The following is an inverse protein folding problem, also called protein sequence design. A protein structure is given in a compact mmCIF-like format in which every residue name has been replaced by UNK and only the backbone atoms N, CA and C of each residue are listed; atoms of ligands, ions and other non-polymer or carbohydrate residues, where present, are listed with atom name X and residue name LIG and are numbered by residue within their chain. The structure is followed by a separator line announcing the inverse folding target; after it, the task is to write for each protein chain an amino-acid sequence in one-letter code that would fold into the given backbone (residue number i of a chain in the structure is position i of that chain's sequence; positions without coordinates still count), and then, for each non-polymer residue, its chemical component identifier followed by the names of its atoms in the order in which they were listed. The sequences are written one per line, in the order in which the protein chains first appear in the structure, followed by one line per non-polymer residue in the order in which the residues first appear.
data_IF_471852267075
#
_entry.id   IF_471852267075
#
_cell.length_a   1.000
_cell.length_b   1.000
_cell.length_c   1.000
_cell.angle_alpha   90.00
_cell.angle_beta   90.00
_cell.angle_gamma   90.00
#
_symmetry.space_group_name_H-M   'P 1'
#
loop_
_entity.id
_entity.type
_entity.pdbx_description
1 polymer ?
#
# COMPACT_ATOMS: atom_id res chain seq x y z
N UNK A 1 0.74 -30.79 -7.19
CA UNK A 1 1.13 -29.60 -7.24
C UNK A 1 1.13 -28.49 -7.98
N UNK A 2 -0.37 -28.45 -8.71
CA UNK A 2 -1.28 -27.22 -9.08
C UNK A 2 -2.02 -26.77 -7.79
N UNK A 3 -2.05 -27.12 -6.58
CA UNK A 3 -2.80 -26.32 -5.38
C UNK A 3 -1.43 -25.74 -4.74
N UNK A 4 -0.61 -26.26 -4.51
CA UNK A 4 0.44 -25.66 -3.48
C UNK A 4 0.93 -24.16 -4.54
N UNK A 5 0.92 -24.66 -5.72
CA UNK A 5 0.86 -23.33 -6.54
C UNK A 5 -0.15 -22.35 -6.84
N UNK A 6 -1.53 -22.76 -6.39
CA UNK A 6 -2.70 -21.67 -6.39
C UNK A 6 -2.11 -21.28 -4.98
N UNK A 7 -2.32 -21.78 -4.15
CA UNK A 7 -1.92 -21.54 -2.70
C UNK A 7 -0.45 -20.24 -2.49
N UNK A 8 0.52 -20.60 -3.46
CA UNK A 8 1.40 -19.65 -3.54
C UNK A 8 1.15 -18.09 -4.00
N UNK A 9 0.26 -18.48 -5.07
CA UNK A 9 -0.07 -17.46 -5.90
C UNK A 9 -1.02 -16.51 -5.01
N UNK A 10 -2.34 -17.23 -4.68
CA UNK A 10 -3.18 -16.48 -3.28
C UNK A 10 -2.49 -15.76 -2.63
N UNK A 11 -1.71 -16.35 -1.59
CA UNK A 11 -0.57 -15.72 -0.75
C UNK A 11 -0.11 -14.25 -1.30
N UNK A 12 0.41 -14.67 -1.97
CA UNK A 12 1.26 -13.29 -3.09
C UNK A 12 0.50 -12.05 -3.33
N UNK A 13 -0.64 -12.74 -3.45
CA UNK A 13 -1.64 -11.67 -4.15
C UNK A 13 -2.40 -11.06 -3.13
N UNK A 14 -2.57 -11.52 -1.53
CA UNK A 14 -3.11 -11.26 -0.55
C UNK A 14 -1.87 -10.17 -0.31
N UNK A 15 -1.05 -10.79 -0.11
CA UNK A 15 0.21 -9.87 0.56
C UNK A 15 0.47 -8.37 -0.51
N UNK A 16 0.08 -9.05 -1.40
CA UNK A 16 0.27 -7.84 -2.23
C UNK A 16 -0.98 -6.65 -2.29
N UNK A 17 -2.18 -7.02 -1.91
CA UNK A 17 -3.36 -5.90 -1.81
C UNK A 17 -3.56 -5.74 -0.28
N UNK A 18 -2.78 -6.14 0.40
CA UNK A 18 -2.68 -5.38 2.03
C UNK A 18 -1.21 -4.89 1.84
N UNK A 19 -0.08 -4.70 1.37
CA UNK A 19 0.69 -3.40 1.28
C UNK A 19 0.80 -2.57 0.59
N UNK A 20 0.62 -2.82 -1.13
CA UNK A 20 0.29 -1.48 -1.28
C UNK A 20 -0.50 -0.78 -1.31
N UNK A 21 -1.60 -1.88 -1.34
CA UNK A 21 -3.19 -1.20 -1.07
C UNK A 21 -2.90 -0.47 0.40
N UNK A 22 -2.42 -0.46 1.15
CA UNK A 22 -2.23 0.62 2.06
C UNK A 22 -1.56 2.03 1.51
N UNK A 23 -0.28 1.42 0.57
CA UNK A 23 0.54 2.86 0.19
C UNK A 23 -0.60 3.59 -0.56
N UNK A 24 -1.62 2.85 -1.76
CA UNK A 24 -2.56 3.11 -2.30
C UNK A 24 -3.74 4.26 -1.53
N UNK A 25 -3.75 3.29 -0.40
CA UNK A 25 -5.21 3.88 0.61
C UNK A 25 -4.56 5.37 1.10
N UNK A 26 -3.73 5.18 1.56
CA UNK A 26 -2.79 6.72 1.96
C UNK A 26 -3.10 7.69 1.10
N UNK A 27 -2.41 7.45 -0.14
CA UNK A 27 -2.56 8.54 -1.30
C UNK A 27 -3.86 8.65 -1.45
N UNK A 28 -5.24 8.01 -1.45
CA UNK A 28 -6.64 8.62 -1.44
C UNK A 28 -6.77 9.38 -0.43
N UNK A 29 -6.28 8.95 0.58
CA UNK A 29 -6.99 9.94 2.04
C UNK A 29 -6.07 10.97 2.36
N UNK A 30 -5.16 10.99 2.02
CA UNK A 30 -4.01 12.02 2.47
C UNK A 30 -4.74 14.07 1.62
N UNK A 31 -5.86 13.80 0.53
CA UNK A 31 -6.51 14.52 0.11
C UNK A 31 -7.75 14.82 1.36
N UNK A 32 -8.40 13.94 2.09
CA UNK A 32 -9.31 14.11 3.02
C UNK A 32 -9.10 14.36 4.36
N UNK A 33 -7.85 14.02 4.80
CA UNK A 33 -7.44 14.52 6.11
C UNK A 33 -6.30 15.69 6.14
N UNK A 34 -5.64 15.64 5.57
CA UNK A 34 -5.07 17.05 5.26
C UNK A 34 -5.33 18.17 4.82
N UNK A 35 -5.51 19.02 5.86
CA UNK A 35 -5.83 20.45 5.45
C UNK A 35 -4.94 21.65 4.87
N UNK A 36 -3.95 21.40 5.08
CA UNK A 36 -2.88 22.06 4.36
C UNK A 36 -1.83 21.27 3.65
N UNK A 37 -1.18 21.62 2.51
CA UNK A 37 -0.16 20.73 2.18
C UNK A 37 1.24 20.26 2.66
N UNK A 38 1.37 21.09 4.03
CA UNK A 38 2.37 20.35 5.00
C UNK A 38 1.85 19.19 5.70
N UNK A 39 0.50 18.92 5.80
CA UNK A 39 -0.27 17.63 6.30
C UNK A 39 -0.31 16.64 5.64
N UNK A 40 -0.84 16.91 4.30
CA UNK A 40 -0.66 15.94 3.04
C UNK A 40 0.56 15.54 2.95
N UNK A 41 1.60 16.48 2.65
CA UNK A 41 2.77 15.93 2.43
C UNK A 41 3.63 14.73 3.71
N UNK A 42 3.16 15.06 4.87
CA UNK A 42 2.84 14.29 6.01
C UNK A 42 2.79 12.45 5.78
N UNK A 43 1.24 12.77 5.36
CA UNK A 43 1.13 11.25 5.06
C UNK A 43 1.58 10.64 4.14
N UNK A 44 1.89 11.15 2.77
CA UNK A 44 3.03 10.50 2.16
C UNK A 44 4.56 10.18 2.22
N UNK A 45 4.96 11.08 3.01
CA UNK A 45 5.68 10.45 3.87
C UNK A 45 6.19 9.51 4.76
N UNK A 46 4.93 9.09 5.54
CA UNK A 46 4.97 8.01 6.19
C UNK A 46 4.86 6.35 5.23
N UNK A 47 4.27 6.85 3.97
CA UNK A 47 4.50 5.34 3.44
C UNK A 47 6.15 5.33 2.25
N UNK A 48 6.60 6.58 2.48
CA UNK A 48 7.79 6.90 1.12
C UNK A 48 8.73 5.46 1.38
N UNK A 49 9.01 5.28 2.62
CA UNK A 49 10.59 4.20 3.01
C UNK A 49 9.89 2.95 2.38
N UNK A 50 8.60 2.19 2.55
CA UNK A 50 8.25 1.16 1.89
C UNK A 50 7.40 0.80 0.77
N UNK A 51 7.46 2.13 0.43
CA UNK A 51 6.50 1.84 -1.22
C UNK A 51 7.54 1.13 -2.14
N UNK A 52 8.38 1.07 -2.92
CA UNK A 52 9.02 1.03 -3.66
C UNK A 52 9.46 -0.54 -3.33
N UNK A 53 9.46 -1.47 -2.23
CA UNK A 53 9.22 -2.38 -1.96
C UNK A 53 7.82 -3.36 -1.67
N UNK A 54 6.79 -2.10 -1.53
CA UNK A 54 5.15 -2.84 -1.69
C UNK A 54 4.69 -3.59 -2.93
N UNK A 55 5.22 -2.54 -3.92
CA UNK A 55 5.08 -2.50 -5.62
C UNK A 55 5.63 -3.53 -6.14
#
# INVERSE_FOLDING_TARGET
MELIWFMIVAFMLVCYVILDGFDIGAGIVHYFIGRNDAERAAVIRTIGPVWDGNE
#
